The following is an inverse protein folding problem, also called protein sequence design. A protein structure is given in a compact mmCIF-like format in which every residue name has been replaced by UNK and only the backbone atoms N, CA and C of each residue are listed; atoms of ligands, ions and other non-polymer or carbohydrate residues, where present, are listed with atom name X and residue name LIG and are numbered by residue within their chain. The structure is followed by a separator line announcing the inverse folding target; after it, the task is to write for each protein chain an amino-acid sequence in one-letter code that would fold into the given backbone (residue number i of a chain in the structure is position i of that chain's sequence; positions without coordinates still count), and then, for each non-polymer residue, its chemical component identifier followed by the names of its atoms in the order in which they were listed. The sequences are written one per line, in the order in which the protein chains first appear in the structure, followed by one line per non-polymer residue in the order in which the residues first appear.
data_IF_107426753546
#
_entry.id   IF_107426753546
#
_cell.length_a   1.000
_cell.length_b   1.000
_cell.length_c   1.000
_cell.angle_alpha   90.00
_cell.angle_beta   90.00
_cell.angle_gamma   90.00
#
_symmetry.space_group_name_H-M   'P 1'
#
loop_
_entity.id
_entity.type
_entity.pdbx_description
1 polymer ?
#
# COMPACT_ATOMS: atom_id res chain seq x y z
N UNK A 1 17.32 -18.12 15.78
CA UNK A 1 16.20 -17.91 15.13
C UNK A 1 15.85 -18.28 14.10
N UNK A 2 16.26 -17.78 12.88
CA UNK A 2 15.62 -18.20 11.30
C UNK A 2 16.11 -19.91 11.19
N UNK A 3 16.77 -20.36 11.46
CA UNK A 3 16.89 -21.85 11.58
C UNK A 3 15.98 -22.67 12.53
N UNK A 4 15.85 -21.81 13.67
CA UNK A 4 14.52 -22.66 14.41
C UNK A 4 13.35 -22.41 14.16
N UNK A 5 12.47 -21.82 12.86
CA UNK A 5 11.13 -21.27 13.04
C UNK A 5 11.22 -21.42 11.19
N UNK A 6 12.08 -20.85 10.19
CA UNK A 6 12.07 -21.07 9.04
C UNK A 6 12.15 -22.54 8.30
N UNK A 7 10.64 -23.13 7.95
CA UNK A 7 10.93 -24.78 7.09
C UNK A 7 11.77 -24.56 5.87
N UNK A 8 12.52 -25.52 5.05
CA UNK A 8 12.80 -25.11 4.13
C UNK A 8 11.90 -25.62 3.06
N UNK A 9 11.76 -24.44 1.82
CA UNK A 9 10.54 -24.58 1.17
C UNK A 9 9.73 -25.86 0.43
N UNK A 10 10.40 -26.94 -0.08
CA UNK A 10 9.22 -28.21 0.40
C UNK A 10 8.90 -28.65 1.61
N UNK A 11 9.00 -28.25 2.56
CA UNK A 11 8.76 -28.60 3.83
C UNK A 11 7.60 -27.68 4.45
N UNK A 12 7.56 -26.57 4.10
CA UNK A 12 6.40 -25.68 4.79
C UNK A 12 5.04 -26.05 4.24
N UNK A 13 4.22 -26.37 5.24
CA UNK A 13 2.92 -26.96 4.95
C UNK A 13 2.35 -25.87 4.30
N UNK A 14 0.86 -26.25 3.09
CA UNK A 14 -0.35 -25.45 2.71
C UNK A 14 -0.78 -24.59 3.70
N UNK A 15 -0.74 -22.95 2.61
CA UNK A 15 -1.59 -21.82 3.08
C UNK A 15 -2.76 -22.26 3.59
N UNK A 16 -3.55 -22.07 4.48
CA UNK A 16 -4.90 -21.84 4.85
C UNK A 16 -5.68 -21.01 4.32
N UNK A 17 -4.57 -19.60 4.17
CA UNK A 17 -5.17 -18.32 3.99
C UNK A 17 -5.54 -18.22 2.18
N UNK A 18 -5.83 -17.22 1.48
CA UNK A 18 -6.00 -17.25 0.26
C UNK A 18 -5.10 -15.81 -0.33
N UNK A 19 -4.65 -15.33 0.69
CA UNK A 19 -3.76 -13.92 0.55
C UNK A 19 -4.46 -12.67 1.00
N UNK A 20 -3.92 -11.65 1.26
CA UNK A 20 -4.81 -10.38 1.39
C UNK A 20 -5.86 -10.19 0.89
N UNK A 21 -7.00 -9.94 1.51
CA UNK A 21 -8.17 -9.27 0.37
C UNK A 21 -8.64 -7.40 0.30
N UNK A 22 -8.09 -6.84 1.51
CA UNK A 22 -7.84 -5.63 1.57
C UNK A 22 -7.42 -5.04 2.47
N UNK A 23 -6.56 -3.95 2.59
CA UNK A 23 -6.34 -3.32 3.34
C UNK A 23 -6.86 -1.70 3.55
N UNK A 24 -7.01 -1.32 4.71
CA UNK A 24 -7.52 0.12 4.75
C UNK A 24 -7.21 0.86 5.51
N UNK A 25 -6.93 2.16 5.41
CA UNK A 25 -6.11 3.12 5.92
C UNK A 25 -7.19 4.02 6.51
N UNK A 26 -6.74 5.36 7.11
CA UNK A 26 -7.94 6.58 7.25
C UNK A 26 -6.88 7.98 6.41
N UNK A 27 -8.01 8.22 5.78
CA UNK A 27 -8.26 9.57 5.19
C UNK A 27 -8.26 10.98 5.94
N UNK A 28 -7.37 11.81 5.74
CA UNK A 28 -7.96 13.52 6.19
C UNK A 28 -8.75 13.90 5.15
N UNK A 29 -8.61 13.67 4.22
CA UNK A 29 -9.13 14.32 2.89
C UNK A 29 -9.23 13.26 1.56
N UNK A 30 -10.22 13.16 1.48
CA UNK A 30 -10.81 11.96 0.31
C UNK A 30 -10.50 12.50 -1.20
N UNK A 31 -10.92 13.50 -1.44
CA UNK A 31 -10.26 14.22 -2.81
C UNK A 31 -9.08 14.17 -3.03
N UNK A 32 -7.63 14.43 -2.00
CA UNK A 32 -6.14 14.56 -2.03
C UNK A 32 -6.12 13.47 -1.90
N UNK A 33 -6.67 12.48 -1.42
CA UNK A 33 -6.33 11.00 -1.35
C UNK A 33 -6.02 10.31 -2.55
N UNK A 34 -7.74 10.68 -3.26
CA UNK A 34 -7.88 10.65 -4.78
C UNK A 34 -6.94 10.59 -5.72
N UNK A 35 -6.69 11.97 -5.41
CA UNK A 35 -5.28 11.95 -6.52
C UNK A 35 -4.57 12.20 -6.43
N UNK A 36 -3.81 11.46 -5.48
CA UNK A 36 -2.70 10.98 -4.86
C UNK A 36 -2.42 9.28 -5.47
N UNK A 37 -3.36 8.44 -5.03
CA UNK A 37 -3.67 7.22 -5.09
C UNK A 37 -3.81 6.84 -6.91
N UNK A 38 -4.64 7.60 -7.72
CA UNK A 38 -5.41 7.56 -8.81
C UNK A 38 -4.78 8.00 -9.65
N UNK A 39 -4.68 9.59 -9.77
CA UNK A 39 -3.93 10.40 -10.60
C UNK A 39 -1.99 10.37 -10.54
N UNK A 40 -1.65 10.25 -9.46
CA UNK A 40 -0.03 10.06 -8.90
C UNK A 40 0.27 8.62 -9.19
N UNK A 41 -0.06 7.94 -8.40
CA UNK A 41 0.13 6.51 -8.55
C UNK A 41 -0.53 5.52 -9.62
N UNK A 42 -1.72 5.95 -10.11
CA UNK A 42 -2.31 5.38 -11.29
C UNK A 42 -2.54 4.29 -10.72
N UNK A 43 -3.60 4.04 -9.60
CA UNK A 43 -4.28 2.69 -8.68
C UNK A 43 -6.00 3.49 -9.34
N UNK A 44 -6.04 2.63 -9.83
CA UNK A 44 -7.81 3.36 -10.35
C UNK A 44 -9.16 3.21 -9.01
N UNK A 45 -9.61 4.30 -8.77
CA UNK A 45 -10.29 4.25 -7.50
C UNK A 45 -11.84 3.51 -8.27
N UNK A 46 -12.22 2.90 -7.69
CA UNK A 46 -13.45 1.46 -7.96
C UNK A 46 -14.48 1.26 -7.18
N UNK A 47 -14.29 1.91 -6.21
CA UNK A 47 -15.64 2.17 -5.72
C UNK A 47 -15.62 3.49 -4.52
N UNK A 48 -16.54 3.97 -4.70
CA UNK A 48 -17.05 5.23 -3.87
C UNK A 48 -18.10 5.22 -2.69
N UNK A 49 -18.35 5.03 -1.08
CA UNK A 49 -19.91 4.51 -0.72
C UNK A 49 -19.34 5.09 0.44
N UNK A 50 -20.71 5.52 1.36
CA UNK A 50 -21.08 5.81 2.61
C UNK A 50 -20.66 5.14 3.63
N UNK A 51 -19.56 5.40 4.30
CA UNK A 51 -19.72 4.37 5.79
C UNK A 51 -20.80 3.78 6.41
N UNK A 52 -20.96 2.57 6.17
CA UNK A 52 -22.16 2.44 7.38
C UNK A 52 -22.15 2.36 8.73
N UNK A 53 -20.92 2.49 9.22
CA UNK A 53 -20.66 2.85 10.01
C UNK A 53 -20.65 4.31 11.19
N UNK A 54 -20.32 5.16 10.37
CA UNK A 54 -20.07 6.61 10.64
C UNK A 54 -20.82 7.72 9.37
N UNK A 55 -22.15 8.07 9.62
CA UNK A 55 -22.74 9.19 8.64
C UNK A 55 -22.23 10.16 8.33
N UNK A 56 -22.03 10.40 6.85
CA UNK A 56 -21.09 11.41 6.50
C UNK A 56 -19.88 11.01 6.37
N UNK A 57 -19.18 9.97 6.97
CA UNK A 57 -17.79 9.38 6.24
C UNK A 57 -18.30 8.53 5.38
N UNK A 58 -17.04 8.38 4.50
CA UNK A 58 -16.82 7.53 2.86
C UNK A 58 -16.12 6.76 3.69
N UNK A 59 -16.24 5.63 2.87
CA UNK A 59 -15.38 4.11 2.10
C UNK A 59 -14.83 4.16 1.06
N UNK A 60 -14.22 4.29 0.70
CA UNK A 60 -13.64 4.13 -1.02
C UNK A 60 -12.52 3.33 -1.16
N UNK A 61 -12.33 2.90 -2.24
CA UNK A 61 -11.56 1.46 -2.71
C UNK A 61 -10.46 1.87 -3.87
N UNK A 62 -9.41 1.59 -3.98
CA UNK A 62 -7.98 1.84 -5.23
C UNK A 62 -8.29 0.10 -5.61
N UNK A 63 -7.90 -0.07 -6.80
CA UNK A 63 -7.24 -1.43 -7.89
C UNK A 63 -5.76 -1.23 -7.51
N UNK A 64 -5.00 -1.96 -6.66
CA UNK A 64 -3.85 -2.19 -6.50
C UNK A 64 -3.03 -3.35 -7.41
N UNK A 65 -3.77 -4.08 -7.73
CA UNK A 65 -3.69 -5.81 -9.05
C UNK A 65 -4.14 -6.57 -7.94
N UNK A 66 -3.65 -7.63 -8.74
CA UNK A 66 -3.60 -9.34 -8.60
C UNK A 66 -4.75 -9.04 -7.54
N UNK A 67 -6.36 -8.74 -7.75
CA UNK A 67 -7.27 -8.92 -7.23
C UNK A 67 -7.92 -8.23 -5.74
N UNK A 68 -6.58 -7.61 -5.53
CA UNK A 68 -6.18 -6.30 -4.07
C UNK A 68 -6.79 -5.23 -3.88
N UNK A 69 -7.36 -4.79 -2.73
CA UNK A 69 -7.83 -3.25 -2.71
C UNK A 69 -7.61 -2.84 -1.69
N UNK A 70 -6.99 -1.57 -2.21
CA UNK A 70 -6.90 -0.63 -0.48
C UNK A 70 -7.81 0.44 -0.79
N UNK A 71 -8.10 -0.15 0.48
CA UNK A 71 -9.27 1.15 1.19
C UNK A 71 -9.18 2.44 2.12
N UNK A 72 -9.98 3.31 2.04
CA UNK A 72 -10.07 4.35 2.86
C UNK A 72 -10.90 4.28 3.83
N UNK A 73 -11.12 4.96 4.90
CA UNK A 73 -12.03 6.06 5.76
C UNK A 73 -11.59 6.97 6.02
N UNK A 74 -13.05 7.84 5.58
CA UNK A 74 -12.28 9.29 6.53
C UNK A 74 -13.54 9.91 7.68
N UNK A 75 -13.02 10.68 8.39
CA UNK A 75 -14.65 10.54 9.74
C UNK A 75 -14.30 11.86 10.05
N UNK A 76 -14.76 12.64 9.04
CA UNK A 76 -15.37 14.40 9.57
C UNK A 76 -15.33 14.69 11.04
N UNK A 77 -15.17 15.54 11.41
CA UNK A 77 -15.36 16.53 12.89
C UNK A 77 -14.82 15.07 14.07
N UNK A 78 -13.76 14.11 13.78
CA UNK A 78 -13.14 13.42 14.69
C UNK A 78 -11.35 13.71 14.40
N UNK A 79 -10.31 14.21 15.28
CA UNK A 79 -9.38 14.19 15.75
C UNK A 79 -8.90 13.12 15.48
N UNK A 80 -7.97 12.29 14.52
CA UNK A 80 -7.43 10.92 14.22
C UNK A 80 -6.02 11.37 14.83
N UNK A 81 -5.56 12.44 14.56
CA UNK A 81 -4.03 12.33 14.83
C UNK A 81 -3.14 12.20 13.69
N UNK A 82 -2.07 12.40 13.42
CA UNK A 82 -1.30 12.11 12.55
C UNK A 82 -0.84 10.68 12.70
N UNK A 83 -0.10 9.96 11.31
CA UNK A 83 0.25 9.07 11.50
C UNK A 83 2.01 8.74 12.69
N UNK A 84 1.98 7.46 12.95
CA UNK A 84 2.72 7.08 14.00
C UNK A 84 3.51 6.09 13.84
N UNK A 85 4.87 5.99 13.65
CA UNK A 85 5.21 4.24 12.90
C UNK A 85 5.64 3.57 15.02
N UNK A 86 4.10 2.60 15.25
CA UNK A 86 4.46 2.66 16.62
C UNK A 86 4.13 1.11 16.98
N UNK A 87 4.03 0.16 17.86
CA UNK A 87 3.63 -0.96 18.05
C UNK A 87 2.25 -1.14 17.84
N UNK A 88 1.70 -2.24 16.92
CA UNK A 88 0.09 -2.05 16.71
C UNK A 88 -0.03 -1.81 15.52
N UNK A 89 0.42 0.13 14.91
CA UNK A 89 0.39 0.45 13.91
C UNK A 89 0.99 -0.03 12.67
N UNK A 90 0.84 0.47 11.50
CA UNK A 90 1.16 0.28 9.95
C UNK A 90 2.51 0.56 9.61
N UNK A 91 4.00 -0.11 9.70
CA UNK A 91 5.25 -0.05 9.88
C UNK A 91 5.01 0.26 7.75
N UNK A 92 4.66 -0.62 7.11
CA UNK A 92 4.92 0.29 5.87
C UNK A 92 3.69 -0.83 4.88
N UNK A 93 3.43 -0.34 3.80
CA UNK A 93 2.36 -1.21 2.85
C UNK A 93 3.41 -1.08 1.15
N UNK A 94 3.68 -2.34 1.29
CA UNK A 94 4.44 -2.49 -0.48
C UNK A 94 3.79 -2.92 -1.05
N UNK A 95 3.67 -1.98 -2.59
CA UNK A 95 3.01 -2.22 -3.60
C UNK A 95 3.71 -2.79 -4.93
N UNK A 96 3.30 -4.04 -5.28
CA UNK A 96 3.94 -4.71 -6.38
C UNK A 96 3.63 -4.12 -7.41
N UNK A 97 4.57 -3.30 -8.36
CA UNK A 97 4.31 -3.06 -9.83
C UNK A 97 5.02 -3.33 -11.28
N UNK A 98 4.52 -3.19 -12.49
CA UNK A 98 5.43 -4.53 -13.18
C UNK A 98 6.72 -3.57 -13.23
N UNK A 99 7.51 -3.82 -14.01
CA UNK A 99 8.96 -3.40 -13.58
C UNK A 99 9.14 -2.37 -14.47
N UNK A 100 8.62 -2.83 -16.05
CA UNK A 100 8.46 -1.62 -17.09
C UNK A 100 7.62 -0.68 -16.94
N UNK A 101 7.24 0.05 -15.73
CA UNK A 101 6.23 1.26 -15.07
C UNK A 101 7.21 1.75 -14.17
N UNK A 102 7.94 1.47 -13.56
CA UNK A 102 9.31 1.75 -12.75
C UNK A 102 9.15 3.20 -13.27
N UNK A 103 10.22 3.78 -14.04
CA UNK A 103 10.76 5.21 -14.06
C UNK A 103 9.81 5.45 -14.01
N UNK A 104 8.95 5.52 -15.38
CA UNK A 104 7.32 6.48 -14.96
C UNK A 104 6.69 6.58 -13.72
N UNK A 105 6.61 5.85 -12.86
CA UNK A 105 6.22 6.18 -11.61
C UNK A 105 7.10 6.85 -10.85
N UNK A 106 8.05 6.53 -10.42
CA UNK A 106 9.53 7.12 -9.85
C UNK A 106 9.34 8.80 -10.07
N UNK A 107 9.05 9.28 -11.58
CA UNK A 107 8.90 10.34 -12.59
C UNK A 107 8.01 11.15 -11.76
N UNK A 108 6.80 9.96 -12.00
CA UNK A 108 5.57 10.82 -11.51
C UNK A 108 5.17 11.23 -9.88
N UNK A 109 5.92 10.53 -8.81
CA UNK A 109 6.45 11.42 -7.59
C UNK A 109 7.16 12.27 -7.43
N UNK A 110 7.86 12.42 -8.29
CA UNK A 110 9.30 13.35 -8.45
C UNK A 110 8.26 14.71 -9.06
N UNK A 111 7.70 14.47 -10.08
CA UNK A 111 6.62 15.60 -10.59
C UNK A 111 5.33 15.85 -9.73
N UNK A 112 5.26 15.50 -8.69
CA UNK A 112 3.93 15.75 -8.06
C UNK A 112 4.63 16.55 -6.63
N UNK A 113 6.09 16.71 -6.76
CA UNK A 113 6.33 16.82 -5.67
C UNK A 113 6.02 16.12 -4.35
N UNK A 114 6.26 14.95 -3.90
CA UNK A 114 6.38 13.98 -2.94
C UNK A 114 7.62 13.53 -2.74
N UNK A 115 8.19 13.97 -1.75
CA UNK A 115 9.22 13.51 -1.28
C UNK A 115 9.70 11.64 -1.02
N UNK A 116 10.64 11.32 -1.76
CA UNK A 116 10.92 9.63 -1.98
C UNK A 116 12.65 9.36 -1.64
N UNK A 117 12.94 8.51 -1.32
CA UNK A 117 13.89 7.65 -1.22
C UNK A 117 13.80 6.49 -2.12
N UNK A 118 14.65 6.31 -2.90
CA UNK A 118 15.02 4.94 -3.99
C UNK A 118 15.95 4.18 -3.13
N UNK A 119 16.15 3.32 -2.72
CA UNK A 119 16.56 2.38 -2.09
C UNK A 119 17.34 1.35 -3.02
N UNK A 120 16.85 0.87 -4.06
CA UNK A 120 17.22 0.20 -5.55
C UNK A 120 16.55 0.48 -6.62
N UNK A 121 17.24 -0.15 -7.36
CA UNK A 121 16.82 -0.20 -8.87
C UNK A 121 15.35 -0.67 -9.33
N UNK A 122 14.36 -2.00 -7.81
CA UNK A 122 12.86 -1.95 -7.78
C UNK A 122 12.65 -1.95 -6.62
N UNK A 123 12.95 -0.49 -6.08
CA UNK A 123 12.33 -0.17 -4.60
C UNK A 123 12.30 1.46 -4.33
N UNK A 124 11.30 1.25 -3.47
CA UNK A 124 11.18 3.22 -3.50
C UNK A 124 10.21 3.25 -2.57
N UNK A 125 10.82 4.12 -1.49
CA UNK A 125 9.62 4.30 -0.21
C UNK A 125 9.59 5.61 -0.15
N UNK A 126 8.13 5.87 0.43
CA UNK A 126 7.29 7.88 0.55
C UNK A 126 6.68 7.66 1.60
N UNK A 127 5.99 8.65 1.84
CA UNK A 127 4.93 8.82 2.66
C UNK A 127 3.58 9.00 1.70
N UNK A 128 2.69 8.55 1.79
CA UNK A 128 1.15 9.09 1.17
C UNK A 128 0.56 10.50 2.24
N UNK A 129 -0.53 11.13 1.43
CA UNK A 129 -1.11 12.13 1.88
C UNK A 129 -1.30 12.82 3.23
N UNK A 130 -1.68 11.44 4.27
CA UNK A 130 -1.61 11.45 5.59
C UNK A 130 -0.60 10.48 6.29
N UNK A 131 0.63 10.45 5.82
CA UNK A 131 1.58 10.11 6.36
C UNK A 131 2.38 8.80 6.45
N UNK A 132 1.11 7.68 5.97
CA UNK A 132 1.35 6.55 5.40
C UNK A 132 2.41 6.01 4.74
N UNK A 133 3.55 5.35 5.56
CA UNK A 133 4.40 4.65 4.61
C UNK A 133 4.35 3.72 3.76
N UNK A 134 4.57 3.77 2.12
CA UNK A 134 4.33 3.30 1.26
C UNK A 134 6.01 3.22 0.76
N UNK A 135 5.81 1.54 0.25
CA UNK A 135 6.58 1.03 -0.66
C UNK A 135 6.47 0.57 -2.22
N UNK A 136 6.81 1.51 -3.52
CA UNK A 136 6.94 0.68 -4.10
C UNK A 136 7.61 -0.22 -4.41
N UNK A 137 7.51 -2.01 -5.61
CA UNK A 137 8.24 -2.57 -5.72
C UNK A 137 8.17 -3.44 -6.75
N UNK A 138 9.43 -3.65 -7.76
CA UNK A 138 9.54 -3.96 -9.40
C UNK A 138 9.98 -5.52 -8.86
N UNK A 139 9.92 -6.21 -7.91
CA UNK A 139 10.53 -7.60 -7.96
C UNK A 139 9.11 -8.24 -8.24
N UNK A 140 8.80 -9.38 -8.77
CA UNK A 140 7.92 -9.97 -8.84
C UNK A 140 7.48 -10.32 -7.86
N UNK A 141 5.39 -11.08 -7.42
CA UNK A 141 5.18 -11.41 -6.39
C UNK A 141 5.72 -12.91 -5.80
N UNK A 142 5.98 -12.77 -4.73
CA UNK A 142 6.87 -13.87 -4.00
C UNK A 142 7.98 -13.75 -4.40
N UNK A 143 8.77 -12.79 -4.64
CA UNK A 143 10.42 -12.53 -4.86
C UNK A 143 11.16 -11.40 -3.98
N UNK A 144 11.85 -12.12 -3.19
CA UNK A 144 12.40 -10.68 -2.27
C UNK A 144 14.07 -10.68 -2.75
N UNK A 145 14.48 -9.35 -3.07
CA UNK A 145 15.78 -9.17 -3.28
C UNK A 145 16.02 -10.15 -4.67
N UNK A 146 15.75 -11.20 -5.41
CA UNK A 146 16.15 -11.73 -6.43
C UNK A 146 15.91 -13.29 -5.84
N UNK A 147 15.17 -13.11 -4.48
CA UNK A 147 15.09 -14.47 -4.28
C UNK A 147 13.93 -15.36 -3.91
N UNK A 148 13.75 -15.91 -4.73
CA UNK A 148 11.50 -16.51 -4.30
C UNK A 148 11.46 -17.28 -2.77
N UNK A 149 10.33 -16.31 -2.08
CA UNK A 149 10.36 -16.70 -0.99
C UNK A 149 9.06 -17.64 -1.06
N UNK A 150 8.00 -17.41 -1.90
CA UNK A 150 6.75 -18.54 -2.04
C UNK A 150 6.92 -19.83 -2.51
#
# INVERSE_FOLDING_TARGET
MRSAHLKPVGQRPASTARGLHHTALVSSDVERTVRFYQDVLGFPLTELIENRDYPGSSHFFFDIGNGNLLAFFDFPGLDVGPYAEVLGGLHHMAISVEPQRWDELVARLTEAGVEHEVHSGVSVYFRDPDGARIELIADPLGEMYGQHVL
#
